data_IF_702171738664
#
_entry.id   IF_702171738664
#
_cell.length_a   1.000
_cell.length_b   1.000
_cell.length_c   1.000
_cell.angle_alpha   90.00
_cell.angle_beta   90.00
_cell.angle_gamma   90.00
#
_symmetry.space_group_name_H-M   'P 1'
#
loop_
_entity.id
_entity.type
_entity.pdbx_description
1 polymer ?
#
# COMPACT_ATOMS: atom_id res chain seq x y z
N UNK A 1 -12.22 29.15 -35.98
CA UNK A 1 -10.99 29.86 -35.19
C UNK A 1 -11.12 28.93 -34.27
N UNK A 2 -9.77 28.24 -33.75
CA UNK A 2 -9.32 27.81 -32.70
C UNK A 2 -9.07 27.81 -31.73
N UNK A 3 -10.18 26.88 -30.59
CA UNK A 3 -10.11 27.01 -28.63
C UNK A 3 -8.62 26.76 -28.76
N UNK A 4 -7.86 26.89 -28.21
CA UNK A 4 -6.35 27.08 -27.55
C UNK A 4 -7.00 26.33 -26.27
N UNK A 5 -7.29 24.35 -25.56
CA UNK A 5 -6.41 24.24 -24.44
C UNK A 5 -5.65 23.72 -24.64
N UNK A 6 -4.61 24.38 -23.90
CA UNK A 6 -2.97 24.51 -23.40
C UNK A 6 -3.36 23.30 -22.57
N UNK A 7 -1.93 22.36 -23.33
CA UNK A 7 -1.52 21.17 -22.99
C UNK A 7 -1.14 21.55 -20.90
N UNK A 8 -2.31 20.76 -20.65
CA UNK A 8 -1.59 20.68 -19.14
C UNK A 8 -1.60 19.44 -18.73
N UNK A 9 0.01 18.62 -18.51
CA UNK A 9 -0.05 17.55 -17.76
C UNK A 9 0.17 16.10 -18.55
N UNK A 10 1.19 16.03 -19.18
CA UNK A 10 1.47 14.79 -20.35
C UNK A 10 3.05 13.88 -20.21
N UNK A 11 4.01 14.52 -18.88
CA UNK A 11 4.78 13.90 -18.84
C UNK A 11 5.26 12.78 -17.58
N UNK A 12 4.33 13.17 -16.61
CA UNK A 12 4.12 12.01 -15.43
C UNK A 12 3.43 11.02 -15.60
N UNK A 13 2.67 11.18 -16.34
CA UNK A 13 1.66 10.34 -16.49
C UNK A 13 2.06 8.76 -17.37
N UNK A 14 3.34 8.27 -18.50
CA UNK A 14 3.02 7.11 -19.04
C UNK A 14 4.19 6.54 -17.84
N UNK A 15 4.50 6.60 -16.34
CA UNK A 15 5.78 5.37 -15.83
C UNK A 15 4.65 5.09 -14.95
N UNK A 16 3.59 6.40 -14.31
CA UNK A 16 2.94 6.09 -13.23
C UNK A 16 1.49 4.70 -13.53
N UNK A 17 1.35 5.20 -15.22
CA UNK A 17 0.57 4.44 -15.94
C UNK A 17 0.81 3.02 -16.58
N UNK A 18 2.20 2.84 -16.51
CA UNK A 18 2.74 1.72 -16.92
C UNK A 18 2.87 1.08 -15.33
N UNK A 19 3.10 1.63 -14.32
CA UNK A 19 3.52 0.98 -12.91
C UNK A 19 1.83 0.32 -12.39
N UNK A 20 0.59 0.99 -12.41
CA UNK A 20 -0.41 0.72 -12.45
C UNK A 20 -1.36 -0.06 -13.32
N UNK A 21 -1.40 0.44 -14.87
CA UNK A 21 -2.55 -0.34 -15.16
C UNK A 21 -1.99 -1.22 -15.55
N UNK A 22 -3.29 -2.23 -15.29
CA UNK A 22 -3.29 -3.70 -15.57
C UNK A 22 -4.82 -4.39 -16.39
N UNK A 23 -4.58 -5.44 -17.00
CA UNK A 23 -5.81 -5.39 -18.29
C UNK A 23 -6.62 -6.22 -17.26
N UNK A 24 -7.97 -6.03 -17.05
CA UNK A 24 -8.97 -6.67 -16.25
C UNK A 24 -8.76 -8.19 -16.70
N UNK A 25 -8.79 -8.91 -17.93
CA UNK A 25 -8.24 -10.01 -18.26
C UNK A 25 -7.08 -10.81 -17.92
N UNK A 26 -5.99 -10.06 -16.86
CA UNK A 26 -5.02 -10.82 -15.92
C UNK A 26 -5.85 -10.78 -14.91
N UNK A 27 -6.64 -10.58 -14.56
CA UNK A 27 -7.20 -10.95 -12.98
C UNK A 27 -7.70 -12.48 -12.91
N UNK A 28 -6.23 -12.96 -12.36
CA UNK A 28 -6.33 -14.03 -11.61
C UNK A 28 -5.86 -14.90 -10.11
N UNK A 29 -6.63 -15.79 -10.05
CA UNK A 29 -6.20 -16.07 -8.46
C UNK A 29 -4.84 -15.46 -7.67
N UNK A 30 -3.81 -15.66 -8.96
CA UNK A 30 -2.31 -15.38 -8.66
C UNK A 30 -1.97 -13.24 -8.14
N UNK A 31 -2.75 -13.00 -9.13
CA UNK A 31 -3.01 -11.89 -8.96
C UNK A 31 -3.72 -11.59 -8.00
N UNK A 32 -4.74 -12.05 -7.22
CA UNK A 32 -4.89 -11.42 -6.06
C UNK A 32 -4.22 -11.80 -4.72
N UNK A 33 -3.55 -13.31 -4.96
CA UNK A 33 -2.55 -13.05 -3.91
C UNK A 33 -1.48 -12.63 -4.10
N UNK A 34 -0.66 -12.02 -5.08
CA UNK A 34 0.00 -11.11 -5.43
C UNK A 34 -0.31 -10.05 -4.87
N UNK A 35 -1.30 -9.52 -4.99
CA UNK A 35 -1.94 -8.24 -4.07
C UNK A 35 -2.29 -8.47 -2.54
N UNK A 36 -2.98 -9.24 -2.17
CA UNK A 36 -3.00 -9.33 -0.60
C UNK A 36 -1.24 -9.37 -0.24
N UNK A 37 -0.45 -10.32 -0.92
CA UNK A 37 0.93 -10.33 -0.03
C UNK A 37 1.69 -8.97 -0.08
N UNK A 38 1.70 -8.16 -1.28
CA UNK A 38 1.83 -6.88 -1.58
C UNK A 38 1.59 -5.57 -0.14
N UNK A 39 0.43 -6.07 0.15
CA UNK A 39 -0.78 -5.07 1.18
C UNK A 39 0.21 -5.37 2.25
N UNK A 40 0.39 -6.85 2.93
CA UNK A 40 1.03 -7.48 3.79
C UNK A 40 2.63 -6.87 3.95
N UNK A 41 3.03 -7.12 3.30
CA UNK A 41 4.77 -6.37 3.07
C UNK A 41 4.39 -4.78 3.41
N UNK A 42 3.81 -4.21 2.69
CA UNK A 42 3.81 -2.96 2.51
C UNK A 42 3.47 -2.73 4.43
N UNK A 43 2.49 -3.17 5.26
CA UNK A 43 2.27 -2.81 6.34
C UNK A 43 3.21 -4.00 7.11
N UNK A 44 3.63 -4.88 7.05
CA UNK A 44 5.08 -4.60 8.03
C UNK A 44 5.97 -4.05 7.84
N UNK A 45 6.67 -3.15 6.63
CA UNK A 45 7.50 -2.09 6.41
C UNK A 45 6.95 -1.12 7.36
N UNK A 46 5.75 -0.67 7.19
CA UNK A 46 5.43 0.27 8.53
C UNK A 46 5.49 -0.08 9.67
N UNK A 47 5.00 -1.32 9.92
CA UNK A 47 5.25 -1.60 11.36
C UNK A 47 7.07 -1.87 12.11
N UNK A 48 7.70 -2.33 11.03
CA UNK A 48 9.18 -2.16 11.49
C UNK A 48 9.67 -1.00 11.21
N UNK A 49 9.14 -0.38 10.69
CA UNK A 49 9.65 1.06 10.93
C UNK A 49 9.01 1.80 12.45
N UNK A 50 7.59 2.11 12.92
CA UNK A 50 7.38 1.92 14.06
C UNK A 50 7.81 1.39 15.41
N UNK A 51 8.14 -0.19 14.96
CA UNK A 51 9.17 -0.70 16.23
C UNK A 51 10.03 -0.36 16.40
N UNK A 52 11.10 0.06 15.11
CA UNK A 52 12.48 0.62 15.04
C UNK A 52 12.08 1.89 15.56
N UNK A 53 11.44 2.92 15.35
CA UNK A 53 11.10 3.79 16.58
C UNK A 53 11.09 3.78 18.15
N UNK A 54 10.69 2.78 18.20
CA UNK A 54 10.00 2.86 19.83
C UNK A 54 11.46 1.74 20.78
N UNK A 55 11.80 1.40 19.71
CA UNK A 55 13.45 0.41 20.11
C UNK A 55 14.45 0.51 19.36
N UNK A 56 15.03 1.42 19.48
CA UNK A 56 16.12 1.39 19.03
C UNK A 56 16.88 0.67 18.90
N UNK A 57 16.87 0.18 20.07
CA UNK A 57 18.12 -0.90 21.11
C UNK A 57 18.47 -1.85 20.40
N UNK A 58 16.60 -2.32 19.39
CA UNK A 58 16.73 -3.76 18.73
C UNK A 58 17.40 -3.60 17.70
N UNK A 59 17.90 -2.66 17.15
CA UNK A 59 18.77 -2.30 16.07
C UNK A 59 20.15 -2.63 16.04
N UNK A 60 20.59 -3.48 14.65
CA UNK A 60 22.25 -3.58 14.64
C UNK A 60 22.85 -2.82 14.05
N UNK A 61 24.11 -2.78 14.31
CA UNK A 61 25.19 -2.07 13.39
C UNK A 61 24.64 -0.85 13.25
N UNK A 62 24.89 -0.59 11.81
CA UNK A 62 24.65 0.58 10.72
C UNK A 62 23.23 1.92 11.46
N UNK A 63 21.87 0.69 11.43
CA UNK A 63 20.97 0.90 11.98
C UNK A 63 20.55 1.76 13.21
N UNK A 64 21.51 1.25 14.03
CA UNK A 64 21.50 1.76 15.44
C UNK A 64 21.72 3.11 15.78
N UNK A 65 22.88 3.42 14.99
CA UNK A 65 23.59 4.77 14.91
C UNK A 65 22.38 5.62 14.17
N UNK A 66 21.57 5.32 13.08
CA UNK A 66 20.88 5.95 12.19
C UNK A 66 19.02 5.24 12.39
N UNK A 67 18.95 4.89 13.75
CA UNK A 67 17.73 4.28 13.67
C UNK A 67 16.64 5.30 13.72
N UNK A 68 16.41 6.72 13.65
CA UNK A 68 15.84 7.78 13.19
C UNK A 68 15.63 7.89 11.77
N UNK A 69 16.22 7.92 11.55
CA UNK A 69 16.49 7.82 9.99
C UNK A 69 16.26 6.46 9.01
N UNK A 70 16.00 5.68 9.54
CA UNK A 70 15.83 4.21 8.97
C UNK A 70 14.52 4.01 9.36
N UNK A 71 14.20 4.28 10.68
CA UNK A 71 12.60 3.61 11.03
C UNK A 71 11.69 4.78 9.84
N UNK A 72 12.08 6.07 10.16
CA UNK A 72 11.49 7.24 8.89
C UNK A 72 11.32 6.33 7.81
N UNK A 73 12.38 5.70 7.14
CA UNK A 73 12.28 5.68 5.65
C UNK A 73 11.28 4.35 5.71
N UNK A 74 11.66 3.74 6.72
CA UNK A 74 10.48 2.11 6.63
C UNK A 74 8.55 2.64 6.61
N UNK A 75 8.98 3.78 7.38
CA UNK A 75 7.34 4.23 7.58
C UNK A 75 6.82 4.95 6.58
N UNK A 76 7.32 5.93 5.79
CA UNK A 76 7.19 6.04 4.61
C UNK A 76 7.13 5.15 3.20
N UNK A 77 8.23 4.18 3.18
CA UNK A 77 8.17 3.38 2.22
C UNK A 77 6.89 2.72 2.01
N UNK A 78 6.62 2.08 3.39
CA UNK A 78 5.70 0.83 3.99
C UNK A 78 4.08 1.93 3.40
N UNK A 79 4.61 3.15 3.78
CA UNK A 79 2.91 4.03 3.30
C UNK A 79 3.12 4.20 1.88
N UNK A 80 3.92 4.51 1.26
CA UNK A 80 3.90 4.74 -0.66
C UNK A 80 3.24 3.40 -0.93
N UNK A 81 3.76 2.41 -0.15
CA UNK A 81 3.56 0.74 -1.40
C UNK A 81 2.03 0.78 -1.03
N UNK A 82 1.62 1.14 0.25
CA UNK A 82 -0.19 0.73 0.54
C UNK A 82 -0.63 1.87 -0.06
N UNK A 83 -0.17 3.07 -0.76
CA UNK A 83 -1.18 3.70 -1.62
C UNK A 83 -0.53 3.47 -2.86
N UNK A 84 0.20 2.97 -4.01
CA UNK A 84 0.42 2.37 -4.79
C UNK A 84 -0.56 0.88 -5.09
N UNK A 85 -0.37 0.20 -4.12
CA UNK A 85 -1.56 -1.34 -4.24
C UNK A 85 -3.08 -0.37 -3.86
N UNK A 86 -3.23 0.21 -3.55
CA UNK A 86 -4.89 0.97 -3.37
C UNK A 86 -5.34 1.52 -4.59
N UNK A 87 -4.32 2.19 -4.96
CA UNK A 87 -4.50 3.18 -6.22
C UNK A 87 -4.72 1.63 -7.67
N UNK A 88 -3.81 0.65 -7.42
CA UNK A 88 -3.98 -0.28 -8.09
C UNK A 88 -5.26 -1.09 -8.09
N UNK A 89 -5.74 -1.49 -7.55
CA UNK A 89 -7.03 -2.17 -6.82
C UNK A 89 -8.23 -1.47 -7.35
N UNK A 90 -8.16 -0.13 -7.15
CA UNK A 90 -9.08 0.94 -8.00
C UNK A 90 -9.35 1.41 -8.96
N UNK A 91 -8.02 1.09 -9.56
CA UNK A 91 -8.11 1.06 -10.97
C UNK A 91 -8.67 0.01 -11.69
N UNK A 92 -8.21 -1.15 -11.05
CA UNK A 92 -8.72 -2.30 -11.98
C UNK A 92 -10.85 -2.92 -11.65
N UNK A 93 -10.57 -2.36 -10.60
CA UNK A 93 -12.46 -2.70 -9.96
C UNK A 93 -12.66 -1.35 -11.11
N UNK A 94 -12.52 -0.31 -11.48
CA UNK A 94 -12.83 0.66 -12.44
C UNK A 94 -12.92 -0.01 -13.80
N UNK A 95 -12.29 -0.89 -14.52
CA UNK A 95 -11.98 -1.41 -15.24
C UNK A 95 -13.13 -3.16 -15.30
N UNK A 96 -13.57 -3.63 -14.74
CA UNK A 96 -14.14 -4.54 -13.97
C UNK A 96 -15.64 -3.93 -13.85
N UNK A 97 -16.56 -4.88 -15.00
CA UNK A 97 -18.44 -4.49 -14.72
C UNK A 97 -18.38 -5.57 -13.57
N UNK A 98 -18.24 -5.39 -12.74
CA UNK A 98 -18.49 -6.22 -11.33
C UNK A 98 -19.78 -5.59 -10.85
N UNK A 99 -20.52 -6.51 -10.12
CA UNK A 99 -21.89 -5.67 -9.88
C UNK A 99 -21.09 -4.80 -8.27
N UNK A 100 -21.70 -3.73 -8.03
CA UNK A 100 -21.29 -2.59 -7.30
C UNK A 100 -21.22 -3.51 -5.98
N UNK A 101 -21.93 -4.19 -5.62
CA UNK A 101 -22.07 -5.47 -3.80
C UNK A 101 -21.09 -5.98 -3.76
N UNK A 102 -20.25 -6.63 -4.69
CA UNK A 102 -19.61 -7.75 -4.68
C UNK A 102 -17.95 -6.85 -4.52
N UNK A 103 -18.18 -5.67 -5.40
CA UNK A 103 -16.78 -4.80 -5.04
C UNK A 103 -16.85 -3.89 -3.85
N UNK A 104 -18.03 -3.72 -2.96
CA UNK A 104 -18.14 -3.33 -2.05
C UNK A 104 -17.54 -4.59 -0.61
N UNK A 105 -17.83 -5.29 -1.01
CA UNK A 105 -17.98 -6.52 -0.41
C UNK A 105 -16.89 -7.17 0.11
N UNK A 106 -15.69 -7.16 -0.95
CA UNK A 106 -14.08 -7.51 -0.98
C UNK A 106 -13.35 -6.46 -0.53
N UNK A 107 -13.84 -5.46 -1.03
CA UNK A 107 -13.06 -4.04 -0.18
C UNK A 107 -13.17 -4.11 1.07
N UNK A 108 -14.05 -4.06 1.84
CA UNK A 108 -14.74 -4.01 2.82
C UNK A 108 -14.03 -5.44 3.97
N UNK A 109 -14.11 -6.67 3.29
CA UNK A 109 -13.46 -7.94 4.11
C UNK A 109 -12.05 -7.19 3.89
N UNK A 110 -11.38 -7.08 2.99
CA UNK A 110 -10.05 -6.71 2.77
C UNK A 110 -9.81 -6.05 3.76
N UNK A 111 -10.53 -4.45 3.95
CA UNK A 111 -10.08 -3.36 4.91
C UNK A 111 -10.07 -3.84 5.87
N UNK A 112 -11.01 -4.74 6.32
CA UNK A 112 -11.70 -5.48 7.81
C UNK A 112 -9.98 -6.34 8.19
N UNK A 113 -9.70 -7.37 7.14
CA UNK A 113 -8.96 -8.35 7.83
C UNK A 113 -7.52 -7.23 7.85
N UNK A 114 -6.92 -6.56 6.86
CA UNK A 114 -6.16 -5.34 7.29
C UNK A 114 -6.27 -4.67 8.70
N UNK A 115 -7.37 -3.95 8.60
CA UNK A 115 -7.34 -3.70 10.43
C UNK A 115 -7.62 -4.33 11.04
N UNK A 116 -8.16 -5.39 11.19
CA UNK A 116 -7.85 -6.13 12.24
C UNK A 116 -6.92 -6.84 12.56
N UNK A 117 -6.07 -7.30 11.47
CA UNK A 117 -4.73 -7.46 11.75
C UNK A 117 -3.73 -6.26 12.81
N UNK A 118 -4.03 -4.98 11.86
CA UNK A 118 -3.74 -3.66 12.71
C UNK A 118 -3.94 -3.43 13.95
N UNK A 119 -4.57 -3.93 14.35
CA UNK A 119 -6.00 -3.16 15.59
C UNK A 119 -5.07 -4.37 16.55
N UNK A 120 -5.01 -5.75 16.11
CA UNK A 120 -4.66 -6.78 16.99
C UNK A 120 -2.93 -7.05 17.11
N UNK A 121 -2.44 -5.77 16.37
CA UNK A 121 -1.28 -5.52 16.66
C UNK A 121 -0.97 -3.99 17.43
N UNK A 122 -1.57 -3.38 17.11
CA UNK A 122 -1.60 -1.87 17.76
C UNK A 122 -1.53 -2.55 19.32
N UNK A 123 -2.91 -3.43 19.78
CA UNK A 123 -3.22 -3.56 21.10
C UNK A 123 -1.95 -4.71 21.71
N UNK A 124 -1.36 -5.20 20.86
CA UNK A 124 -0.54 -6.06 21.44
C UNK A 124 0.85 -5.44 21.88
N UNK A 125 1.33 -4.65 20.93
CA UNK A 125 2.00 -3.93 20.91
C UNK A 125 2.02 -2.61 22.17
N UNK A 126 0.80 -2.39 22.41
CA UNK A 126 0.38 -1.23 23.95
C UNK A 126 0.30 -2.28 25.07
N UNK A 127 -0.17 -3.42 24.83
CA UNK A 127 -0.05 -4.41 26.30
C UNK A 127 1.36 -5.29 26.52
N UNK A 128 2.56 -4.71 25.78
CA UNK A 128 3.94 -5.16 26.17
C UNK A 128 4.72 -3.66 26.50
N UNK A 129 4.13 -2.29 26.56
CA UNK A 129 4.59 -1.12 27.49
C UNK A 129 4.22 -1.36 29.07
#
# INVERSE_FOLDING_TARGET
MTENKGTLSNKSGPILKKLIDMDPEDINLKYIFDHIRNYGIASTMMIAGLYLWKHPESAFGIILIFSEFWSLSLILLGLFLNILNLTQIIWVLGKVKMPLGIYIFLMFLIFYIVLSFLASYAKYFMSIS
#
